data_IF_336276523814
#
_entry.id   IF_336276523814
#
_cell.length_a   1.000
_cell.length_b   1.000
_cell.length_c   1.000
_cell.angle_alpha   90.00
_cell.angle_beta   90.00
_cell.angle_gamma   90.00
#
_symmetry.space_group_name_H-M   'P 1'
#
loop_
_entity.id
_entity.type
_entity.pdbx_description
1 polymer ?
#
# COMPACT_ATOMS: atom_id res chain seq x y z
N UNK A 1 -1.32 -12.14 -3.65
CA UNK A 1 -1.04 -10.76 -3.45
C UNK A 1 0.32 -10.65 -3.83
N UNK A 2 0.60 -9.16 -4.46
CA UNK A 2 1.95 -9.33 -4.88
C UNK A 2 2.13 -7.76 -4.27
N UNK A 3 3.30 -7.44 -4.40
CA UNK A 3 4.31 -6.37 -3.82
C UNK A 3 5.41 -5.95 -4.35
N UNK A 4 5.44 -5.21 -5.09
CA UNK A 4 6.73 -4.05 -5.80
C UNK A 4 7.38 -2.90 -5.45
N UNK A 5 8.51 -3.03 -4.92
CA UNK A 5 9.05 -1.85 -4.66
C UNK A 5 9.40 -0.98 -5.59
N UNK A 6 9.13 -0.19 -5.89
CA UNK A 6 9.38 1.62 -6.51
C UNK A 6 10.62 2.20 -6.37
N UNK A 7 10.67 3.03 -6.86
CA UNK A 7 12.14 3.90 -6.98
C UNK A 7 11.98 4.62 -5.71
N UNK A 8 12.98 4.86 -4.79
CA UNK A 8 13.03 5.59 -3.93
C UNK A 8 12.77 7.10 -4.48
N UNK A 9 12.06 7.96 -3.10
CA UNK A 9 12.27 9.34 -3.94
C UNK A 9 12.71 9.98 -2.34
N UNK A 10 13.94 10.86 -2.91
CA UNK A 10 14.75 11.26 -2.23
C UNK A 10 14.26 12.76 -1.60
N UNK A 11 13.39 13.27 -0.59
CA UNK A 11 12.72 14.71 -0.59
C UNK A 11 13.74 14.92 0.23
N UNK A 12 13.92 17.01 0.59
CA UNK A 12 14.91 17.51 0.90
C UNK A 12 14.25 17.29 2.77
N UNK A 13 15.03 16.19 3.74
CA UNK A 13 14.66 16.02 5.00
C UNK A 13 14.03 14.87 4.79
N UNK A 14 13.57 13.83 4.43
CA UNK A 14 12.84 12.31 4.44
C UNK A 14 13.05 11.51 3.18
N UNK A 15 13.06 10.24 3.50
CA UNK A 15 13.29 9.62 1.65
C UNK A 15 11.85 9.24 2.06
N UNK A 16 11.20 8.77 0.86
CA UNK A 16 10.17 8.22 0.60
C UNK A 16 9.98 7.05 -0.19
N UNK A 17 10.17 5.44 0.64
CA UNK A 17 10.01 4.00 0.02
C UNK A 17 8.35 4.14 -0.79
N UNK A 18 7.94 4.08 -2.07
CA UNK A 18 7.00 3.45 -2.03
C UNK A 18 6.76 1.70 -2.75
N UNK A 19 5.75 1.33 -2.40
CA UNK A 19 5.09 0.14 -2.48
C UNK A 19 4.56 -0.31 -3.22
N UNK A 20 4.42 -0.69 -4.32
CA UNK A 20 2.89 -1.11 -5.12
C UNK A 20 2.51 -2.31 -4.58
N UNK A 21 1.33 -2.13 -4.51
CA UNK A 21 0.36 -3.55 -3.74
C UNK A 21 -0.82 -3.91 -4.88
N UNK A 22 -0.86 -5.25 -5.09
CA UNK A 22 -2.07 -6.05 -5.94
C UNK A 22 -2.54 -6.91 -5.12
N UNK A 23 -3.94 -6.73 -4.53
CA UNK A 23 -4.46 -7.51 -3.50
C UNK A 23 -5.69 -7.73 -4.52
N UNK A 24 -6.09 -9.27 -4.64
CA UNK A 24 -7.19 -10.11 -5.44
C UNK A 24 -7.75 -11.02 -3.72
N UNK A 25 -9.07 -11.05 -3.65
CA UNK A 25 -9.53 -11.86 -2.66
C UNK A 25 -11.22 -11.34 -1.93
N UNK A 26 -11.76 -11.21 -1.04
CA UNK A 26 -12.96 -11.14 -0.76
C UNK A 26 -12.34 -9.41 0.02
N UNK A 27 -13.93 -8.59 0.31
CA UNK A 27 -13.80 -7.18 0.77
C UNK A 27 -13.09 -7.20 2.44
N UNK A 28 -13.80 -8.15 3.00
CA UNK A 28 -13.20 -8.80 3.90
C UNK A 28 -12.05 -8.51 4.73
N UNK A 29 -11.18 -9.59 3.92
CA UNK A 29 -9.66 -9.59 3.96
C UNK A 29 -8.79 -8.36 3.33
N UNK A 30 -9.57 -7.66 2.37
CA UNK A 30 -9.07 -6.67 2.19
C UNK A 30 -8.84 -5.70 3.48
N UNK A 31 -9.76 -5.28 3.95
CA UNK A 31 -10.38 -4.86 5.43
C UNK A 31 -9.12 -4.60 6.20
N UNK A 32 -9.00 -6.30 6.40
CA UNK A 32 -8.32 -6.95 7.78
C UNK A 32 -6.89 -6.59 6.92
N UNK A 33 -6.26 -6.32 6.29
CA UNK A 33 -5.15 -6.10 5.80
C UNK A 33 -4.63 -4.60 6.20
N UNK A 34 -5.83 -3.63 5.89
CA UNK A 34 -5.47 -2.52 6.29
C UNK A 34 -5.44 -2.02 7.89
N UNK A 35 -6.06 -2.85 8.30
CA UNK A 35 -6.12 -2.76 9.64
C UNK A 35 -5.10 -3.09 10.20
N UNK A 36 -4.39 -4.23 9.52
CA UNK A 36 -2.83 -4.49 9.89
C UNK A 36 -1.81 -4.38 9.64
N UNK A 37 -1.71 -3.43 8.71
CA UNK A 37 -1.09 -2.12 8.00
C UNK A 37 -1.13 -1.04 8.98
N UNK A 38 -2.22 -0.58 9.54
CA UNK A 38 -2.06 0.32 10.73
C UNK A 38 -2.10 0.55 11.90
N UNK A 39 -1.46 -1.20 12.85
CA UNK A 39 -0.55 -1.32 13.40
C UNK A 39 0.82 -1.26 13.31
N UNK A 40 1.25 -1.40 11.76
CA UNK A 40 3.10 -1.15 12.16
C UNK A 40 3.31 0.18 12.53
N UNK A 41 4.45 0.06 13.29
CA UNK A 41 5.03 1.91 14.01
C UNK A 41 5.52 2.58 12.91
N UNK A 42 5.29 2.74 12.09
CA UNK A 42 6.17 3.29 10.88
C UNK A 42 5.01 4.59 10.30
N UNK A 43 5.58 5.59 10.20
CA UNK A 43 4.68 7.05 8.93
C UNK A 43 4.44 6.06 7.58
N UNK A 44 3.47 6.02 7.55
CA UNK A 44 2.94 5.12 6.10
C UNK A 44 1.82 6.20 5.25
N UNK A 45 1.67 6.16 4.19
CA UNK A 45 0.47 7.09 3.28
C UNK A 45 0.02 5.94 2.25
N UNK A 46 -1.08 5.74 2.21
CA UNK A 46 -1.43 4.65 0.93
C UNK A 46 -2.01 6.17 0.13
N UNK A 47 -1.78 5.86 -1.15
CA UNK A 47 -2.13 6.35 -2.46
C UNK A 47 -2.31 5.47 -3.66
N UNK A 48 -3.32 6.30 -4.48
CA UNK A 48 -3.73 5.68 -6.10
C UNK A 48 -4.45 4.46 -5.66
N UNK A 49 -5.56 4.53 -4.59
CA UNK A 49 -6.08 3.15 -4.09
C UNK A 49 -7.43 3.26 -5.49
N UNK A 50 -7.27 2.01 -5.76
CA UNK A 50 -8.47 1.73 -7.02
C UNK A 50 -8.73 -0.21 -6.51
N UNK A 51 -10.03 -0.11 -6.43
CA UNK A 51 -10.62 -0.94 -5.99
C UNK A 51 -12.08 -0.88 -6.76
N UNK A 52 -11.66 -2.19 -7.79
CA UNK A 52 -12.76 -2.86 -8.67
C UNK A 52 -13.60 -4.03 -8.10
N UNK A 53 -15.00 -3.96 -7.92
CA UNK A 53 -15.33 -5.41 -7.85
C UNK A 53 -15.42 -6.27 -9.37
N UNK A 54 -15.29 -7.63 -9.27
CA UNK A 54 -14.54 -8.67 -10.19
C UNK A 54 -16.02 -8.94 -10.37
N UNK A 55 -16.66 -9.02 -11.39
CA UNK A 55 -17.98 -9.20 -12.57
C UNK A 55 -18.53 -10.72 -12.68
N UNK A 56 -17.09 -11.21 -13.04
CA UNK A 56 -17.24 -13.08 -12.76
C UNK A 56 -17.28 -13.72 -12.31
N UNK A 57 -16.37 -12.99 -10.53
CA UNK A 57 -16.73 -13.55 -9.21
C UNK A 57 -17.49 -12.95 -8.21
N UNK A 58 -18.21 -13.26 -7.42
CA UNK A 58 -19.16 -12.82 -7.19
C UNK A 58 -18.88 -12.64 -5.55
N UNK A 59 -18.51 -11.40 -5.03
CA UNK A 59 -17.88 -11.11 -3.40
C UNK A 59 -16.48 -11.04 -4.05
N UNK A 60 -15.39 -10.96 -4.72
CA UNK A 60 -14.69 -10.68 -4.94
C UNK A 60 -14.22 -9.14 -5.59
N UNK A 61 -13.03 -8.44 -5.11
CA UNK A 61 -12.40 -7.32 -5.40
C UNK A 61 -11.16 -7.52 -5.55
N UNK A 62 -10.67 -6.65 -6.76
CA UNK A 62 -8.87 -6.20 -7.06
C UNK A 62 -8.80 -5.11 -6.39
N UNK A 63 -7.87 -4.45 -5.70
CA UNK A 63 -7.17 -3.61 -4.84
C UNK A 63 -5.85 -3.38 -5.55
N UNK A 64 -5.81 -2.32 -5.92
CA UNK A 64 -4.60 -1.79 -6.63
C UNK A 64 -4.11 -0.17 -5.52
N UNK A 65 -2.77 -0.60 -4.81
CA UNK A 65 -2.85 0.97 -4.33
C UNK A 65 -0.96 0.70 -4.27
N UNK A 66 -0.73 2.05 -3.60
CA UNK A 66 1.02 2.12 -3.62
C UNK A 66 0.51 2.56 -1.93
N UNK A 67 1.64 1.91 -1.30
CA UNK A 67 2.21 2.27 0.03
C UNK A 67 3.10 3.02 0.64
N UNK A 68 3.47 4.12 0.51
CA UNK A 68 4.29 5.32 0.93
C UNK A 68 5.02 4.93 2.28
N UNK A 69 6.06 4.78 2.56
CA UNK A 69 6.96 4.79 3.66
C UNK A 69 7.87 5.55 3.82
N UNK A 70 7.58 6.21 4.86
CA UNK A 70 8.06 7.58 5.48
C UNK A 70 9.90 7.54 5.91
N UNK A 71 10.76 7.86 6.12
CA UNK A 71 12.45 7.56 6.59
C UNK A 71 12.76 8.86 7.04
N UNK A 72 13.27 9.21 8.15
CA UNK A 72 13.60 10.63 7.87
C UNK A 72 15.23 10.21 6.89
N UNK A 73 15.73 11.13 6.50
CA UNK A 73 16.97 11.33 5.69
C UNK A 73 18.19 11.61 6.91
N UNK A 74 18.97 10.50 6.88
CA UNK A 74 20.12 10.57 7.58
C UNK A 74 21.69 11.70 6.77
N UNK A 75 21.28 13.30 7.12
CA UNK A 75 22.10 13.77 6.96
C UNK A 75 23.01 13.62 7.83
N UNK A 76 24.07 12.42 7.98
CA UNK A 76 25.36 12.71 8.83
C UNK A 76 25.89 13.76 8.59
#
# INVERSE_FOLDING_TARGET
KTIRTLKKKDNSGYIEQPLKMELVGNFNSFYSFLLELEKLPRIMKIRELKLKKQTKQEGRIAANFIVSIFFQNKTS
#
